data_IF_670416194517
#
_entry.id   IF_670416194517
#
_cell.length_a   1.000
_cell.length_b   1.000
_cell.length_c   1.000
_cell.angle_alpha   90.00
_cell.angle_beta   90.00
_cell.angle_gamma   90.00
#
_symmetry.space_group_name_H-M   'P 1'
#
loop_
_entity.id
_entity.type
_entity.pdbx_description
1 polymer ?
#
# COMPACT_ATOMS: atom_id res chain seq x y z
N UNK A 1 -14.69 43.66 31.63
CA UNK A 1 -16.11 44.67 31.21
C UNK A 1 -16.69 43.52 29.98
N UNK A 2 -17.09 42.32 30.39
CA UNK A 2 -17.87 41.73 29.61
C UNK A 2 -18.80 41.30 29.87
N UNK A 3 -19.62 41.36 31.09
CA UNK A 3 -20.67 40.57 31.58
C UNK A 3 -21.94 41.80 31.37
N UNK A 4 -22.37 41.90 30.12
CA UNK A 4 -23.31 42.64 29.20
C UNK A 4 -24.07 42.12 28.42
N UNK A 5 -23.41 41.04 27.58
CA UNK A 5 -23.59 40.46 26.44
C UNK A 5 -24.74 39.46 26.57
N UNK A 6 -25.23 38.96 27.59
CA UNK A 6 -26.13 37.97 27.80
C UNK A 6 -27.71 38.16 28.08
N UNK A 7 -28.39 39.18 27.40
CA UNK A 7 -29.30 39.77 27.92
C UNK A 7 -30.15 40.00 26.36
N UNK A 8 -29.85 40.16 24.98
CA UNK A 8 -30.42 40.32 23.90
C UNK A 8 -30.90 39.42 23.31
N UNK A 9 -32.12 39.58 22.88
CA UNK A 9 -32.54 37.90 21.79
C UNK A 9 -32.94 36.85 21.34
N UNK A 10 -33.76 36.69 22.49
CA UNK A 10 -34.78 35.54 21.64
C UNK A 10 -35.33 36.17 20.24
N UNK A 11 -34.55 35.62 18.95
CA UNK A 11 -35.47 35.57 17.97
C UNK A 11 -35.57 34.41 17.64
N UNK A 12 -37.14 33.80 17.07
CA UNK A 12 -37.49 32.80 16.48
C UNK A 12 -36.81 32.24 14.99
N UNK A 13 -36.51 31.82 14.67
CA UNK A 13 -36.17 31.66 12.99
C UNK A 13 -35.13 31.49 12.34
N UNK A 14 -34.44 30.36 11.97
CA UNK A 14 -33.27 30.20 11.37
C UNK A 14 -32.76 28.31 11.13
N UNK A 15 -33.11 27.85 10.33
CA UNK A 15 -32.71 26.67 10.28
C UNK A 15 -30.66 26.96 9.65
N UNK A 16 -30.36 27.17 11.12
CA UNK A 16 -29.08 27.47 10.67
C UNK A 16 -27.89 25.80 11.07
N UNK A 17 -28.05 25.35 9.79
CA UNK A 17 -26.63 23.88 9.78
C UNK A 17 -25.35 24.96 9.58
N UNK A 18 -25.01 24.13 11.33
CA UNK A 18 -23.47 24.50 11.54
C UNK A 18 -22.85 23.20 10.91
N UNK A 19 -21.78 24.34 9.83
CA UNK A 19 -20.90 23.27 8.84
C UNK A 19 -19.86 23.32 10.13
N UNK A 20 -19.62 22.57 10.66
CA UNK A 20 -18.09 22.35 11.51
C UNK A 20 -16.80 22.39 10.71
N UNK A 21 -15.80 22.64 10.82
CA UNK A 21 -14.19 22.52 10.14
C UNK A 21 -14.12 21.65 9.82
N UNK A 22 -14.05 21.43 8.31
CA UNK A 22 -13.78 20.01 7.73
C UNK A 22 -11.61 20.56 7.68
N UNK A 23 -11.43 19.98 9.25
CA UNK A 23 -10.06 19.60 9.26
C UNK A 23 -9.61 19.12 7.68
N UNK A 24 -8.61 19.69 7.48
CA UNK A 24 -7.91 19.20 5.99
C UNK A 24 -6.64 18.14 6.65
N UNK A 25 -6.91 16.79 6.75
CA UNK A 25 -6.14 15.48 7.57
C UNK A 25 -5.17 15.62 6.93
N UNK A 26 -4.36 16.40 7.46
CA UNK A 26 -2.63 15.94 6.76
C UNK A 26 -2.69 15.10 7.20
N UNK A 27 -1.42 13.99 6.73
CA UNK A 27 -1.15 12.60 7.58
C UNK A 27 -0.55 13.17 9.03
N UNK A 28 -1.12 12.11 9.94
CA UNK A 28 0.09 12.16 11.68
C UNK A 28 1.26 11.62 10.80
N UNK A 29 2.22 12.08 12.30
CA UNK A 29 3.73 11.67 12.10
C UNK A 29 3.74 10.13 12.35
N UNK A 30 2.81 9.61 13.22
CA UNK A 30 2.97 7.91 13.07
C UNK A 30 2.09 7.35 11.52
N UNK A 31 1.42 7.40 11.23
CA UNK A 31 0.71 7.06 9.91
C UNK A 31 2.26 7.50 8.80
N UNK A 32 2.99 8.42 8.67
CA UNK A 32 3.91 8.61 7.70
C UNK A 32 4.99 7.89 7.97
N UNK A 33 5.37 7.66 9.48
CA UNK A 33 6.41 6.44 9.92
C UNK A 33 6.11 4.85 9.70
N UNK A 34 4.96 4.65 9.58
CA UNK A 34 3.84 3.27 9.09
C UNK A 34 4.11 3.04 7.45
N UNK A 35 3.94 4.16 6.87
CA UNK A 35 4.01 4.41 5.49
C UNK A 35 5.78 4.37 4.85
N UNK A 36 6.25 4.71 5.57
CA UNK A 36 8.29 4.61 5.21
C UNK A 36 8.46 3.29 5.43
N UNK A 37 7.75 2.17 6.64
CA UNK A 37 8.30 1.01 6.66
C UNK A 37 7.95 0.51 5.71
N UNK A 38 6.61 0.61 5.09
CA UNK A 38 6.00 0.12 3.43
C UNK A 38 6.97 0.00 2.39
N UNK A 39 7.81 1.37 2.43
CA UNK A 39 8.17 2.36 1.17
C UNK A 39 9.75 1.88 1.29
N UNK A 40 10.41 1.10 2.61
CA UNK A 40 11.53 1.21 2.45
C UNK A 40 12.68 1.20 1.62
N UNK A 41 12.57 0.25 0.81
CA UNK A 41 13.17 -0.43 -0.55
C UNK A 41 13.29 0.92 -1.62
N UNK A 42 12.08 1.02 -2.00
CA UNK A 42 11.56 1.90 -2.94
C UNK A 42 12.13 3.67 -2.58
N UNK A 43 12.21 4.10 -1.29
CA UNK A 43 13.06 5.24 -0.96
C UNK A 43 14.31 5.05 -0.83
N UNK A 44 15.19 3.96 -1.35
CA UNK A 44 16.61 3.50 -1.52
C UNK A 44 16.81 4.30 -2.77
N UNK A 45 15.76 3.50 -3.12
CA UNK A 45 15.92 3.60 -5.15
C UNK A 45 16.00 4.86 -5.63
N UNK A 46 14.83 5.75 -4.76
CA UNK A 46 14.46 7.08 -5.23
C UNK A 46 14.33 8.15 -4.78
N UNK A 47 14.55 7.88 -3.72
CA UNK A 47 14.89 9.40 -2.76
C UNK A 47 15.89 8.88 -1.53
N UNK A 48 17.05 8.52 -1.38
CA UNK A 48 17.70 8.51 -0.17
C UNK A 48 18.65 9.78 -0.10
N UNK A 49 18.58 10.58 -0.86
CA UNK A 49 19.22 12.22 -0.03
C UNK A 49 18.22 12.78 -0.06
N UNK A 50 17.21 12.40 0.99
CA UNK A 50 15.69 13.04 1.57
C UNK A 50 15.69 12.61 3.45
N UNK A 51 16.01 13.62 3.88
CA UNK A 51 15.83 12.89 5.20
C UNK A 51 14.18 11.79 5.53
N UNK A 52 14.42 11.07 6.25
CA UNK A 52 13.77 9.69 6.51
C UNK A 52 12.76 10.63 7.57
N UNK A 53 11.59 10.52 7.47
CA UNK A 53 10.33 10.86 8.21
C UNK A 53 10.19 12.30 8.00
N UNK A 54 8.51 12.84 8.17
CA UNK A 54 7.96 13.76 7.83
C UNK A 54 7.46 13.95 5.97
N UNK A 55 6.85 15.24 6.23
CA UNK A 55 6.63 15.31 4.86
C UNK A 55 7.45 15.66 3.51
N UNK A 56 8.62 15.52 3.57
CA UNK A 56 10.34 15.64 2.75
C UNK A 56 9.42 14.16 2.14
N UNK A 57 10.05 13.34 2.58
CA UNK A 57 9.96 12.09 2.37
C UNK A 57 8.79 11.32 1.52
N UNK A 58 8.21 12.32 2.32
CA UNK A 58 6.33 11.93 1.58
C UNK A 58 6.09 12.31 0.08
N UNK A 59 6.45 13.53 0.05
CA UNK A 59 6.89 14.51 -1.43
C UNK A 59 7.49 13.51 -2.47
N UNK A 60 8.59 13.32 -2.13
CA UNK A 60 9.35 12.49 -2.61
C UNK A 60 8.83 11.42 -3.29
N UNK A 61 8.64 10.73 -2.54
CA UNK A 61 7.41 9.19 -3.00
C UNK A 61 6.31 9.50 -4.33
N UNK A 62 5.81 10.63 -3.45
CA UNK A 62 4.48 11.10 -4.38
C UNK A 62 5.08 11.51 -5.65
N UNK A 63 6.55 12.33 -5.88
CA UNK A 63 6.65 12.45 -7.73
C UNK A 63 7.26 11.36 -8.21
N UNK A 64 7.92 10.05 -7.23
CA UNK A 64 8.24 8.55 -7.87
C UNK A 64 7.06 7.78 -7.39
N UNK A 65 5.44 7.83 -7.34
CA UNK A 65 4.88 7.36 -7.33
C UNK A 65 4.30 6.30 -7.84
N UNK A 66 4.42 6.82 -9.84
CA UNK A 66 4.16 5.68 -10.82
C UNK A 66 5.46 4.63 -10.95
N UNK A 67 6.41 5.01 -9.97
CA UNK A 67 8.25 4.28 -10.16
C UNK A 67 8.10 3.32 -8.94
N UNK A 68 7.13 3.28 -7.82
CA UNK A 68 7.23 3.13 -6.78
C UNK A 68 6.53 1.81 -6.68
N UNK A 69 7.05 0.13 -5.85
CA UNK A 69 6.40 -0.75 -5.72
C UNK A 69 4.91 -0.76 -5.68
N UNK A 70 3.99 -1.61 -6.38
CA UNK A 70 2.46 -1.71 -5.62
C UNK A 70 2.26 -0.88 -4.37
N UNK A 71 3.17 -1.82 -3.15
CA UNK A 71 2.69 -1.62 -2.18
C UNK A 71 2.48 -0.42 -1.54
N UNK A 72 3.83 0.39 -1.61
CA UNK A 72 4.07 1.70 -1.52
C UNK A 72 3.31 2.69 -1.83
N UNK A 73 2.96 2.40 -3.35
CA UNK A 73 2.33 3.46 -3.93
C UNK A 73 0.69 3.50 -3.47
N UNK A 74 0.32 2.17 -3.45
CA UNK A 74 -0.93 2.18 -2.73
C UNK A 74 -0.92 2.98 -1.00
N UNK A 75 -0.09 2.45 -0.27
CA UNK A 75 0.39 3.43 0.90
C UNK A 75 0.29 4.67 0.68
N UNK A 76 1.03 5.75 -0.04
CA UNK A 76 1.08 7.15 -0.04
C UNK A 76 -0.29 7.64 -0.92
N UNK A 77 -0.73 6.85 -1.77
CA UNK A 77 -2.60 7.26 -2.37
C UNK A 77 -3.04 7.03 -1.36
N UNK A 78 -3.58 6.65 -0.43
CA UNK A 78 -3.78 6.25 0.51
C UNK A 78 -4.04 7.25 1.93
N UNK A 79 -3.11 8.45 1.40
CA UNK A 79 -2.84 9.69 2.49
C UNK A 79 -3.36 10.63 1.71
N UNK A 80 -3.01 10.41 0.46
CA UNK A 80 -3.58 11.93 -0.49
C UNK A 80 -4.78 12.25 -0.65
N UNK A 81 -5.47 11.16 -0.23
CA UNK A 81 -7.07 11.29 -0.49
C UNK A 81 -7.78 11.22 1.19
N UNK A 82 -7.85 11.68 1.82
CA UNK A 82 -8.56 12.13 3.39
C UNK A 82 -9.88 11.28 3.02
N UNK A 83 -9.86 10.01 3.83
CA UNK A 83 -11.00 9.64 4.68
C UNK A 83 -10.62 8.65 6.14
N UNK A 84 -9.99 9.28 7.29
CA UNK A 84 -9.64 8.68 8.18
C UNK A 84 -11.21 7.83 8.81
N UNK A 85 -11.71 6.90 9.19
CA UNK A 85 -11.79 5.72 10.32
C UNK A 85 -11.78 4.75 9.53
N UNK A 86 -11.32 3.77 10.47
CA UNK A 86 -11.49 3.06 11.16
C UNK A 86 -10.61 2.73 12.09
N UNK A 87 -10.03 3.07 13.29
CA UNK A 87 -10.01 1.96 14.52
C UNK A 87 -10.77 0.82 14.78
N UNK A 88 -10.10 -0.06 14.11
CA UNK A 88 -10.40 -1.65 14.89
C UNK A 88 -9.27 -2.57 15.33
N UNK A 89 -8.79 -2.23 16.42
CA UNK A 89 -8.25 -3.04 17.58
C UNK A 89 -9.49 -4.15 17.34
N UNK A 90 -8.92 -5.37 16.54
CA UNK A 90 -9.83 -6.52 16.24
C UNK A 90 -9.89 -6.97 15.13
N UNK A 91 -8.59 -7.45 14.47
CA UNK A 91 -8.34 -8.23 13.18
C UNK A 91 -7.78 -7.22 12.23
N UNK A 92 -6.71 -7.30 11.80
CA UNK A 92 -5.97 -8.39 11.63
C UNK A 92 -4.22 -7.70 11.38
N UNK A 93 -3.66 -8.52 12.14
CA UNK A 93 -1.91 -8.32 11.90
C UNK A 93 -1.40 -9.68 11.49
N UNK A 94 -0.22 -9.55 10.56
CA UNK A 94 0.21 -9.36 9.54
C UNK A 94 0.87 -10.03 8.66
N UNK A 95 0.52 -9.07 6.97
CA UNK A 95 0.64 -10.36 6.09
C UNK A 95 1.43 -9.71 5.19
N UNK A 96 2.36 -9.49 4.49
CA UNK A 96 3.93 -11.04 5.02
C UNK A 96 3.66 -12.06 4.82
N UNK A 97 2.15 -12.21 4.59
CA UNK A 97 1.57 -13.55 4.30
C UNK A 97 1.31 -13.76 3.11
N UNK A 98 1.68 -14.02 2.13
CA UNK A 98 1.63 -14.34 0.82
C UNK A 98 -0.19 -14.56 0.81
N UNK A 99 -1.33 -13.82 0.32
CA UNK A 99 -2.43 -14.02 0.66
C UNK A 99 -2.56 -14.94 -1.28
N UNK A 100 -2.49 -16.39 -0.70
CA UNK A 100 -2.51 -17.42 -2.22
C UNK A 100 -2.79 -17.08 -3.33
N UNK A 101 -3.86 -16.79 -3.18
CA UNK A 101 -4.31 -15.53 -4.86
C UNK A 101 -3.73 -14.52 -4.75
N UNK A 102 -3.14 -13.48 -3.92
CA UNK A 102 -1.86 -12.60 -4.50
C UNK A 102 -1.26 -12.84 -4.87
N UNK A 103 -0.51 -14.12 -4.43
CA UNK A 103 0.80 -14.73 -4.84
C UNK A 103 0.67 -15.88 -5.92
N UNK A 104 -0.51 -15.95 -6.64
CA UNK A 104 -0.39 -16.63 -7.52
C UNK A 104 -0.59 -15.49 -8.55
N UNK A 105 -0.94 -14.64 -8.41
CA UNK A 105 -0.70 -13.57 -10.01
C UNK A 105 0.07 -12.72 -9.58
N UNK A 106 0.70 -12.31 -8.69
CA UNK A 106 2.48 -11.92 -8.88
C UNK A 106 2.82 -13.22 -9.62
N UNK A 107 2.94 -14.50 -9.36
CA UNK A 107 3.39 -16.00 -10.59
C UNK A 107 3.33 -15.84 -11.78
N UNK A 108 1.72 -15.08 -11.92
CA UNK A 108 1.61 -15.41 -13.12
C UNK A 108 2.02 -14.04 -13.79
N UNK A 109 2.37 -13.13 -13.54
CA UNK A 109 2.88 -11.85 -14.19
C UNK A 109 4.44 -12.46 -14.17
N UNK A 110 4.86 -12.55 -13.40
CA UNK A 110 6.70 -12.77 -13.15
C UNK A 110 6.98 -14.20 -13.68
N UNK A 111 6.43 -15.19 -13.86
CA UNK A 111 6.67 -16.20 -14.83
C UNK A 111 6.00 -16.42 -16.09
N UNK A 112 5.02 -15.73 -16.12
CA UNK A 112 4.21 -15.56 -17.64
C UNK A 112 5.13 -15.93 -18.61
N UNK A 113 6.06 -15.52 -19.17
CA UNK A 113 6.85 -15.50 -19.92
C UNK A 113 7.87 -16.53 -20.37
N UNK A 114 8.41 -16.72 -18.77
CA UNK A 114 8.77 -18.16 -18.55
C UNK A 114 8.20 -19.40 -18.81
N UNK A 115 7.59 -19.20 -18.34
CA UNK A 115 6.02 -20.78 -18.80
C UNK A 115 5.87 -20.74 -19.94
N UNK A 116 5.46 -19.96 -20.58
CA UNK A 116 4.86 -19.73 -21.97
C UNK A 116 6.67 -20.47 -22.67
N UNK A 117 7.64 -20.11 -22.43
CA UNK A 117 8.54 -20.64 -22.84
C UNK A 117 9.16 -22.59 -22.71
N UNK A 118 9.40 -22.35 -21.29
CA UNK A 118 10.02 -23.87 -20.93
C UNK A 118 8.47 -24.55 -20.65
N UNK A 119 7.44 -24.18 -19.95
CA UNK A 119 6.30 -24.98 -19.92
C UNK A 119 5.09 -24.96 -20.70
N UNK A 120 5.49 -24.80 -22.27
CA UNK A 120 4.75 -25.27 -23.16
C UNK A 120 3.91 -26.38 -23.06
N UNK A 121 2.17 -26.26 -23.14
CA UNK A 121 1.54 -27.43 -23.19
C UNK A 121 1.20 -28.01 -21.44
N UNK A 122 1.91 -27.65 -20.50
CA UNK A 122 1.36 -27.39 -18.98
C UNK A 122 -0.20 -27.44 -19.13
N UNK A 123 -0.88 -27.31 -18.60
CA UNK A 123 -2.61 -26.76 -17.96
C UNK A 123 -2.24 -26.51 -16.86
N UNK A 124 -2.32 -25.01 -17.09
CA UNK A 124 -2.49 -23.94 -15.91
C UNK A 124 -3.47 -24.72 -14.77
N UNK A 125 -3.49 -24.37 -13.28
CA UNK A 125 -4.31 -24.87 -12.04
C UNK A 125 -3.16 -26.03 -11.38
N UNK A 126 -4.28 -26.48 -10.04
CA UNK A 126 -3.75 -27.58 -9.55
C UNK A 126 -2.27 -27.42 -8.67
N UNK A 127 -1.35 -26.83 -9.12
CA UNK A 127 0.49 -26.70 -8.77
C UNK A 127 1.29 -27.18 -9.89
N UNK A 128 0.43 -27.89 -11.34
CA UNK A 128 1.18 -28.15 -12.45
C UNK A 128 2.25 -26.87 -12.58
N UNK A 129 1.43 -25.95 -12.74
CA UNK A 129 2.12 -24.63 -13.61
C UNK A 129 3.52 -24.45 -12.69
N UNK A 130 3.20 -24.46 -11.38
CA UNK A 130 4.05 -24.44 -10.46
C UNK A 130 5.47 -25.55 -10.23
N UNK A 131 4.84 -26.86 -10.43
CA UNK A 131 5.37 -28.03 -10.94
C UNK A 131 6.74 -27.87 -11.84
N UNK A 132 6.33 -27.64 -13.08
CA UNK A 132 7.07 -27.51 -14.41
C UNK A 132 8.30 -25.83 -14.20
N UNK A 133 7.78 -24.95 -13.24
CA UNK A 133 8.73 -23.97 -13.43
C UNK A 133 9.81 -24.39 -12.48
N UNK A 134 9.46 -24.96 -11.31
CA UNK A 134 10.43 -25.71 -10.49
C UNK A 134 11.72 -26.68 -11.55
N UNK A 135 10.98 -27.41 -12.34
CA UNK A 135 12.04 -28.20 -13.14
C UNK A 135 13.35 -27.24 -13.74
N UNK A 136 12.38 -26.24 -14.00
CA UNK A 136 13.14 -25.31 -15.25
C UNK A 136 13.35 -24.05 -14.05
N UNK A 137 13.50 -24.42 -13.23
CA UNK A 137 14.14 -22.86 -11.89
C UNK A 137 15.48 -22.39 -12.57
N UNK A 138 16.22 -22.76 -13.09
CA UNK A 138 17.87 -22.01 -13.28
C UNK A 138 17.93 -21.35 -14.68
N UNK A 139 16.61 -21.64 -15.57
CA UNK A 139 16.47 -20.97 -17.03
C UNK A 139 15.27 -20.23 -16.66
N UNK A 140 14.71 -20.03 -15.60
CA UNK A 140 13.98 -18.64 -15.63
C UNK A 140 14.36 -17.25 -15.53
N UNK A 141 13.81 -16.49 -15.17
CA UNK A 141 13.70 -14.90 -15.18
C UNK A 141 14.05 -14.96 -13.93
N UNK A 142 14.94 -14.31 -13.16
CA UNK A 142 15.63 -13.69 -11.87
C UNK A 142 14.29 -12.90 -11.18
N UNK A 143 13.30 -12.26 -11.82
CA UNK A 143 11.98 -11.91 -11.04
C UNK A 143 10.84 -13.41 -10.95
N UNK A 144 11.03 -14.34 -11.91
CA UNK A 144 10.33 -15.52 -11.55
C UNK A 144 10.82 -16.70 -10.46
N UNK A 145 12.13 -16.31 -10.17
CA UNK A 145 12.78 -17.47 -9.16
C UNK A 145 12.51 -16.81 -7.78
N UNK A 146 12.32 -15.17 -7.87
CA UNK A 146 12.56 -14.55 -6.44
C UNK A 146 10.93 -14.90 -6.29
N UNK A 147 9.95 -15.12 -7.05
CA UNK A 147 8.50 -15.40 -6.95
C UNK A 147 8.17 -16.55 -6.51
N UNK A 148 9.26 -17.95 -7.04
CA UNK A 148 8.81 -19.27 -6.80
C UNK A 148 10.00 -19.05 -5.46
N UNK A 149 10.30 -18.91 -4.72
CA UNK A 149 11.35 -18.40 -3.72
C UNK A 149 10.61 -18.05 -2.42
N UNK A 150 9.95 -17.15 -2.71
CA UNK A 150 9.01 -16.60 -1.83
C UNK A 150 7.53 -16.96 -1.59
N UNK A 151 7.04 -18.12 -2.33
CA UNK A 151 6.31 -19.21 -2.02
C UNK A 151 6.54 -20.71 -1.37
N UNK A 152 8.05 -20.71 -1.49
CA UNK A 152 8.42 -21.90 -1.25
C UNK A 152 8.51 -21.60 0.96
N UNK A 153 9.24 -20.31 0.69
CA UNK A 153 8.80 -19.77 2.24
C UNK A 153 7.80 -19.37 2.74
N UNK A 154 6.76 -19.38 1.93
CA UNK A 154 5.19 -19.05 2.74
C UNK A 154 4.65 -20.23 3.04
N UNK A 155 5.28 -21.52 2.66
CA UNK A 155 4.82 -23.03 3.35
C UNK A 155 5.44 -23.44 3.94
#
# INVERSE_FOLDING_TARGET
MHREIVRVALIAGGLLGIAGPVSAQHPSQSQIAAIRSSCRSDYQSYCASVPTGGQQALSCLQEHAANLSPQCGQAVAAVGGGSGAQEQSGRTAPQSGGNPRQATSVLREECGMDYRTHCRGVRPGGGRAIACLKEHQDSLSSGCQNALSSLRSAR
#
